data_IF_161848675025
#
_entry.id   IF_161848675025
#
_cell.length_a   1.000
_cell.length_b   1.000
_cell.length_c   1.000
_cell.angle_alpha   90.00
_cell.angle_beta   90.00
_cell.angle_gamma   90.00
#
_symmetry.space_group_name_H-M   'P 1'
#
loop_
_entity.id
_entity.type
_entity.pdbx_description
1 polymer ?
#
# COMPACT_ATOMS: atom_id res chain seq x y z
N UNK A 1 -28.81 -10.41 30.40
CA UNK A 1 -27.59 -9.60 31.01
C UNK A 1 -27.09 -9.00 30.03
N UNK A 2 -27.13 -7.37 30.47
CA UNK A 2 -26.99 -6.29 29.29
C UNK A 2 -25.09 -6.08 29.19
N UNK A 3 -24.35 -7.09 29.41
CA UNK A 3 -22.97 -6.46 29.17
C UNK A 3 -22.57 -7.56 28.24
N UNK A 4 -23.75 -9.08 28.21
CA UNK A 4 -23.64 -10.00 26.93
C UNK A 4 -23.99 -9.16 25.96
N UNK A 5 -24.61 -8.44 26.01
CA UNK A 5 -25.49 -7.85 24.65
C UNK A 5 -24.55 -6.88 24.41
N UNK A 6 -23.69 -5.94 25.23
CA UNK A 6 -22.40 -4.75 24.68
C UNK A 6 -21.43 -5.40 23.59
N UNK A 7 -21.08 -6.81 24.56
CA UNK A 7 -19.95 -7.31 23.72
C UNK A 7 -20.30 -8.02 22.50
N UNK A 8 -21.25 -8.32 22.57
CA UNK A 8 -21.73 -9.12 20.89
C UNK A 8 -22.18 -7.98 20.19
N UNK A 9 -22.33 -6.66 20.49
CA UNK A 9 -22.79 -5.64 19.66
C UNK A 9 -21.25 -4.51 19.20
N UNK A 10 -20.26 -5.11 20.22
CA UNK A 10 -19.06 -4.72 19.81
C UNK A 10 -18.06 -5.81 19.22
N UNK A 11 -18.34 -6.99 19.32
CA UNK A 11 -18.08 -7.97 18.03
C UNK A 11 -18.54 -7.97 16.57
N UNK A 12 -19.97 -7.60 16.68
CA UNK A 12 -20.70 -7.48 15.61
C UNK A 12 -20.35 -5.40 14.48
N UNK A 13 -19.46 -5.20 15.47
CA UNK A 13 -19.35 -3.27 15.09
C UNK A 13 -18.37 -3.25 14.24
N UNK A 14 -16.88 -4.35 14.25
CA UNK A 14 -16.13 -3.54 13.29
C UNK A 14 -15.89 -4.55 12.15
N UNK A 15 -16.32 -3.74 11.06
CA UNK A 15 -16.46 -4.37 10.14
C UNK A 15 -15.02 -4.33 9.08
N UNK A 16 -14.25 -4.94 9.18
CA UNK A 16 -13.19 -5.04 8.20
C UNK A 16 -13.07 -5.40 6.66
N UNK A 17 -12.86 -4.47 5.59
CA UNK A 17 -12.79 -5.14 4.62
C UNK A 17 -11.63 -4.99 3.74
N UNK A 18 -10.80 -5.89 3.29
CA UNK A 18 -9.43 -6.18 2.55
C UNK A 18 -9.40 -6.02 1.37
N UNK A 19 -8.48 -5.72 0.74
CA UNK A 19 -8.24 -5.98 -1.19
C UNK A 19 -6.81 -5.57 -1.03
N UNK A 20 -6.53 -5.83 -2.21
CA UNK A 20 -4.79 -5.91 -2.79
C UNK A 20 -4.92 -5.39 -4.46
N UNK A 21 -3.80 -4.58 -3.98
CA UNK A 21 -3.33 -4.15 -5.51
C UNK A 21 -1.99 -4.14 -6.15
N UNK A 22 -1.36 -4.90 -6.66
CA UNK A 22 -0.50 -5.18 -7.35
C UNK A 22 -0.26 -4.40 -8.43
N UNK A 23 1.44 -4.23 -8.72
CA UNK A 23 2.03 -3.69 -9.26
C UNK A 23 3.15 -3.79 -9.86
N UNK A 24 3.90 -3.77 -11.22
CA UNK A 24 5.02 -3.92 -11.76
C UNK A 24 5.54 -2.66 -12.42
N UNK A 25 5.99 -3.23 -13.57
CA UNK A 25 6.75 -2.15 -14.15
C UNK A 25 5.50 -2.03 -15.91
N UNK A 26 5.58 -0.85 -16.70
CA UNK A 26 5.34 -0.69 -18.06
C UNK A 26 5.37 -1.62 -18.95
N UNK A 27 6.83 -2.16 -18.88
CA UNK A 27 7.02 -2.98 -20.09
C UNK A 27 6.14 -4.58 -19.75
N UNK A 28 5.25 -4.66 -18.39
CA UNK A 28 4.59 -5.83 -18.12
C UNK A 28 3.07 -6.00 -19.20
N UNK A 29 2.91 -4.72 -19.41
CA UNK A 29 1.76 -4.54 -20.23
C UNK A 29 0.28 -4.82 -19.58
N UNK A 30 -0.28 -6.05 -19.87
CA UNK A 30 -2.17 -6.06 -19.04
C UNK A 30 -1.70 -6.57 -17.61
N UNK A 31 -0.25 -7.78 -17.59
CA UNK A 31 -0.09 -7.87 -16.59
C UNK A 31 0.47 -7.36 -15.03
N UNK A 32 0.74 -5.68 -16.13
CA UNK A 32 1.23 -4.76 -14.81
C UNK A 32 0.56 -4.40 -13.48
N UNK A 33 -1.07 -4.27 -13.81
CA UNK A 33 -1.54 -4.27 -12.76
C UNK A 33 -2.66 -5.34 -12.21
N UNK A 34 -2.76 -6.09 -10.96
CA UNK A 34 -3.22 -6.98 -10.51
C UNK A 34 -4.57 -6.59 -9.20
N UNK A 35 -5.72 -6.27 -9.81
CA UNK A 35 -6.68 -5.81 -8.34
C UNK A 35 -7.48 -7.04 -8.26
N UNK A 36 -7.03 -7.08 -6.93
CA UNK A 36 -8.72 -7.95 -5.81
C UNK A 36 -9.01 -7.09 -5.26
N UNK A 37 -10.74 -7.02 -5.29
CA UNK A 37 -11.48 -5.69 -4.84
C UNK A 37 -11.97 -6.21 -3.19
N UNK A 38 -12.12 -5.47 -2.86
CA UNK A 38 -12.36 -5.28 -0.96
C UNK A 38 -13.63 -6.22 -0.72
N UNK A 39 -12.99 -7.45 -0.17
CA UNK A 39 -13.96 -8.97 0.57
C UNK A 39 -13.71 -8.19 2.24
N UNK A 40 -14.43 -9.00 2.99
CA UNK A 40 -14.90 -8.95 4.17
C UNK A 40 -14.64 -10.56 4.63
N UNK A 41 -14.45 -11.22 3.47
CA UNK A 41 -14.04 -13.00 3.50
C UNK A 41 -12.84 -13.11 3.37
N UNK A 42 -12.22 -13.59 5.11
CA UNK A 42 -10.67 -13.84 4.79
C UNK A 42 -10.52 -14.77 3.68
N UNK A 43 -11.40 -16.29 3.74
CA UNK A 43 -11.25 -17.33 2.71
C UNK A 43 -10.84 -16.86 1.15
N UNK A 44 -11.78 -15.81 0.91
CA UNK A 44 -11.47 -15.19 -0.75
C UNK A 44 -10.18 -14.34 -0.67
N UNK A 45 -9.67 -13.40 0.50
CA UNK A 45 -8.69 -12.93 0.27
C UNK A 45 -7.32 -13.81 0.45
N UNK A 46 -7.52 -14.30 0.74
CA UNK A 46 -6.38 -15.91 1.18
C UNK A 46 -6.11 -16.46 -0.26
N UNK A 47 -6.95 -17.16 -1.43
CA UNK A 47 -7.47 -17.55 -1.89
C UNK A 47 -6.56 -16.46 -3.33
N UNK A 48 -7.11 -15.02 -3.29
CA UNK A 48 -6.83 -14.40 -4.51
C UNK A 48 -5.09 -13.69 -4.20
N UNK A 49 -4.42 -13.96 -3.07
CA UNK A 49 -3.00 -13.75 -2.81
C UNK A 49 -2.33 -14.97 -2.87
N UNK A 50 -3.36 -16.24 -3.02
CA UNK A 50 -2.38 -17.26 -2.93
C UNK A 50 -2.44 -17.82 -4.54
N UNK A 51 -2.46 -16.67 -5.65
CA UNK A 51 -2.65 -16.89 -6.75
C UNK A 51 -1.39 -15.96 -7.15
N UNK A 52 -1.10 -15.10 -6.17
CA UNK A 52 -0.01 -14.35 -6.91
C UNK A 52 1.17 -14.56 -7.01
N UNK A 53 2.15 -13.80 -7.78
CA UNK A 53 3.71 -14.43 -7.76
C UNK A 53 4.35 -13.43 -8.83
N UNK A 54 5.45 -13.29 -7.41
CA UNK A 54 6.67 -12.10 -8.23
C UNK A 54 7.01 -12.55 -9.62
N UNK A 55 6.60 -11.79 -10.16
CA UNK A 55 7.52 -12.14 -11.72
C UNK A 55 7.62 -10.46 -12.27
N UNK A 56 8.28 -10.43 -13.17
CA UNK A 56 8.37 -9.01 -14.70
C UNK A 56 9.34 -8.11 -14.04
N UNK A 57 9.28 -6.75 -14.16
CA UNK A 57 9.68 -5.83 -13.76
C UNK A 57 10.38 -5.05 -14.38
N UNK A 58 11.11 -5.48 -15.06
CA UNK A 58 11.95 -4.76 -16.49
C UNK A 58 13.30 -4.27 -16.01
N UNK A 59 13.50 -3.45 -15.64
CA UNK A 59 14.73 -2.58 -14.86
C UNK A 59 14.54 -2.40 -12.80
N UNK A 60 14.76 -1.51 -12.55
CA UNK A 60 14.95 -1.72 -11.01
C UNK A 60 13.77 -1.07 -10.59
N UNK A 61 13.50 0.57 -11.02
CA UNK A 61 12.05 1.41 -10.59
C UNK A 61 10.66 0.76 -11.61
N UNK A 62 9.96 1.26 -10.91
CA UNK A 62 8.87 -0.10 -10.89
C UNK A 62 7.28 1.07 -11.31
N UNK A 63 6.04 0.74 -11.72
CA UNK A 63 5.09 1.51 -12.05
C UNK A 63 4.08 2.06 -10.65
N UNK A 64 5.27 2.23 -9.74
CA UNK A 64 4.62 2.44 -8.18
C UNK A 64 3.55 4.04 -8.67
N UNK A 65 4.07 4.74 -9.22
CA UNK A 65 2.47 5.72 -9.46
C UNK A 65 1.55 5.36 -10.16
N UNK A 66 1.65 4.34 -10.87
CA UNK A 66 -0.03 3.57 -11.38
C UNK A 66 -0.28 2.46 -10.23
N UNK A 67 0.37 1.54 -9.89
CA UNK A 67 -0.06 1.15 -8.46
C UNK A 67 -1.11 2.20 -7.37
N UNK A 68 -0.54 2.68 -7.48
CA UNK A 68 -0.99 3.88 -6.04
C UNK A 68 -2.18 4.41 -6.72
N UNK A 69 -2.62 5.14 -7.92
CA UNK A 69 -3.14 5.60 -8.86
C UNK A 69 -4.53 4.78 -8.84
N UNK A 70 -4.41 3.36 -9.26
CA UNK A 70 -4.83 2.10 -9.08
C UNK A 70 -5.96 1.79 -7.85
N UNK A 71 -4.87 1.46 -6.94
CA UNK A 71 -5.23 1.87 -5.03
C UNK A 71 -6.44 2.74 -5.07
N UNK A 72 -6.26 3.84 -5.34
CA UNK A 72 -6.88 5.40 -4.45
C UNK A 72 -7.99 5.12 -5.61
N UNK A 73 -7.79 5.33 -6.72
CA UNK A 73 -9.05 5.55 -8.01
C UNK A 73 -10.05 3.97 -8.14
N UNK A 74 -9.52 3.26 -8.56
CA UNK A 74 -9.94 2.00 -9.30
C UNK A 74 -10.84 1.03 -8.10
N UNK A 75 -9.80 0.95 -6.82
CA UNK A 75 -11.21 0.43 -5.75
C UNK A 75 -11.66 0.88 -4.96
N UNK A 76 -13.08 0.38 -4.53
CA UNK A 76 -14.12 0.82 -4.27
C UNK A 76 -14.27 0.98 -2.57
N UNK A 77 -13.29 2.19 -2.36
CA UNK A 77 -13.47 2.49 -1.00
C UNK A 77 -15.15 3.35 -0.30
N UNK A 78 -15.61 2.37 0.49
CA UNK A 78 -16.98 2.16 1.09
C UNK A 78 -16.63 2.95 2.62
N UNK A 79 -15.70 2.43 3.72
CA UNK A 79 -15.62 2.61 4.91
C UNK A 79 -14.70 4.11 5.38
N UNK A 80 -15.23 4.92 6.15
CA UNK A 80 -14.34 6.23 6.67
C UNK A 80 -12.89 6.26 7.00
N UNK A 81 -12.94 5.11 7.43
CA UNK A 81 -10.97 4.58 7.66
C UNK A 81 -10.87 3.83 6.65
N UNK A 82 -10.32 4.19 5.93
CA UNK A 82 -9.38 3.97 4.66
C UNK A 82 -7.59 4.01 5.13
N UNK A 83 -7.01 2.86 4.73
CA UNK A 83 -5.51 2.42 4.99
C UNK A 83 -4.96 2.01 4.13
N UNK A 84 -3.63 2.48 3.16
CA UNK A 84 -3.02 1.58 2.24
C UNK A 84 -1.92 1.49 3.06
N UNK A 85 -1.22 -0.09 2.91
CA UNK A 85 0.05 -0.69 3.54
C UNK A 85 0.52 -0.97 1.75
N UNK A 86 1.64 0.15 1.86
CA UNK A 86 2.24 -0.14 0.73
C UNK A 86 3.36 -0.77 0.94
N UNK A 87 3.76 -1.86 0.71
CA UNK A 87 5.28 -2.41 0.72
C UNK A 87 5.55 -2.62 -0.24
N UNK A 88 7.46 -2.19 -1.02
CA UNK A 88 8.24 -2.03 -1.80
C UNK A 88 9.63 -2.05 -1.79
N UNK A 89 10.24 -2.82 -2.77
CA UNK A 89 11.56 -2.39 -2.57
C UNK A 89 12.29 -1.94 -3.88
N UNK A 90 11.66 -1.06 -4.62
CA UNK A 90 12.07 -0.26 -5.30
C UNK A 90 11.04 1.34 -5.61
N UNK A 91 12.01 2.43 -6.43
CA UNK A 91 11.19 3.90 -6.07
C UNK A 91 9.97 3.71 -7.24
N UNK A 92 9.51 4.05 -7.72
CA UNK A 92 8.93 4.72 -9.00
C UNK A 92 9.89 5.21 -10.04
N UNK A 93 9.62 5.10 -11.43
CA UNK A 93 10.36 5.55 -12.51
C UNK A 93 10.44 7.33 -12.01
N UNK A 94 11.50 7.95 -12.98
CA UNK A 94 12.32 9.55 -12.94
C UNK A 94 13.11 9.57 -11.85
N UNK A 95 14.17 10.56 -13.10
CA UNK A 95 15.72 10.92 -12.41
C UNK A 95 15.01 11.32 -10.50
N UNK A 96 14.38 12.30 -10.38
CA UNK A 96 13.60 12.39 -9.19
C UNK A 96 13.67 11.39 -8.29
N UNK A 97 13.14 10.24 -8.12
CA UNK A 97 13.39 9.36 -7.09
C UNK A 97 14.56 8.86 -6.81
N UNK A 98 15.43 8.42 -8.15
CA UNK A 98 16.98 7.49 -7.84
C UNK A 98 17.55 7.40 -9.04
N UNK A 99 18.79 7.30 -8.74
CA UNK A 99 19.99 7.69 -9.60
C UNK A 99 20.63 6.25 -10.47
N UNK A 100 19.46 4.98 -10.28
CA UNK A 100 20.08 3.77 -10.67
C UNK A 100 19.48 3.82 -12.20
N UNK A 101 20.01 2.69 -13.03
CA UNK A 101 19.19 2.48 -14.29
C UNK A 101 18.22 2.78 -14.23
N UNK A 102 17.80 3.63 -15.28
CA UNK A 102 15.87 3.69 -15.27
C UNK A 102 15.63 3.61 -16.90
N UNK A 103 14.41 3.00 -17.19
CA UNK A 103 13.85 3.19 -18.48
C UNK A 103 13.30 4.06 -18.81
N UNK A 104 12.47 4.62 -18.29
CA UNK A 104 11.54 6.02 -17.91
C UNK A 104 12.24 6.79 -17.11
N UNK A 105 13.13 7.67 -17.42
CA UNK A 105 14.37 8.65 -16.63
C UNK A 105 13.34 9.99 -16.67
N UNK A 106 12.97 10.65 -17.32
CA UNK A 106 11.63 11.42 -17.42
C UNK A 106 10.42 11.35 -16.17
N UNK A 107 10.51 10.30 -15.86
CA UNK A 107 9.46 9.60 -15.05
C UNK A 107 8.09 8.74 -15.44
N UNK A 108 6.90 8.86 -15.08
CA UNK A 108 6.08 7.93 -15.71
C UNK A 108 5.41 7.88 -17.16
N UNK A 109 5.72 6.87 -17.73
CA UNK A 109 5.20 7.22 -19.23
C UNK A 109 3.77 7.52 -19.58
N UNK A 110 2.53 7.76 -18.44
CA UNK A 110 1.56 8.03 -18.23
C UNK A 110 1.38 9.43 -17.98
N UNK A 111 2.05 9.97 -17.62
CA UNK A 111 2.32 11.59 -17.12
C UNK A 111 1.80 11.00 -15.66
N UNK A 112 1.60 10.20 -14.92
CA UNK A 112 1.10 10.46 -13.28
C UNK A 112 2.87 11.18 -12.29
N UNK A 113 1.84 11.71 -11.46
CA UNK A 113 2.63 12.26 -11.30
C UNK A 113 2.77 12.24 -9.63
N UNK A 114 3.61 12.10 -8.45
CA UNK A 114 3.35 11.97 -6.90
C UNK A 114 2.80 12.49 -6.64
N UNK A 115 2.74 14.40 -7.01
CA UNK A 115 1.70 15.09 -6.44
C UNK A 115 0.58 14.87 -6.74
N UNK A 116 -0.08 14.68 -7.97
CA UNK A 116 -1.42 14.00 -8.20
C UNK A 116 -1.79 13.02 -7.31
N UNK A 117 -1.17 11.94 -7.31
CA UNK A 117 -1.26 10.38 -7.42
C UNK A 117 -1.45 10.87 -5.61
N UNK A 118 -0.72 11.27 -5.24
CA UNK A 118 -0.53 11.11 -3.21
C UNK A 118 -1.47 12.31 -2.79
N UNK A 119 -1.80 13.30 -3.71
CA UNK A 119 -3.02 14.47 -3.32
C UNK A 119 -4.26 14.03 -3.32
N UNK A 120 -4.54 13.26 -4.41
CA UNK A 120 -6.25 12.41 -4.55
C UNK A 120 -6.02 11.46 -3.24
N UNK A 121 -4.91 10.63 -3.17
CA UNK A 121 -4.80 9.43 -2.13
C UNK A 121 -4.89 10.49 -0.43
N UNK A 122 -4.68 11.70 -0.29
CA UNK A 122 -4.88 12.28 0.78
C UNK A 122 -5.96 13.26 0.90
N UNK A 123 -6.69 13.73 0.05
CA UNK A 123 -7.93 14.44 -0.28
C UNK A 123 -8.73 12.97 -0.07
N UNK A 124 -8.82 11.69 -0.38
CA UNK A 124 -9.49 10.53 0.05
C UNK A 124 -9.71 10.34 1.29
N UNK A 125 -9.10 10.65 2.14
CA UNK A 125 -8.66 10.89 3.40
C UNK A 125 -8.25 9.49 3.23
N UNK A 126 -7.15 8.65 2.96
CA UNK A 126 -6.51 7.94 3.19
C UNK A 126 -5.39 7.78 3.58
N UNK A 127 -5.24 6.89 4.90
CA UNK A 127 -3.88 6.96 5.47
C UNK A 127 -3.11 5.85 4.59
N UNK A 128 -1.67 6.34 4.70
CA UNK A 128 -0.78 5.49 3.97
C UNK A 128 0.38 4.88 5.44
N UNK A 129 0.88 3.68 4.35
CA UNK A 129 1.91 3.90 5.65
C UNK A 129 2.77 2.65 4.57
N UNK A 130 4.00 2.84 5.04
CA UNK A 130 5.26 2.24 4.06
C UNK A 130 6.17 1.29 4.43
N UNK A 131 5.83 -0.14 4.22
CA UNK A 131 6.79 -1.22 4.58
C UNK A 131 7.96 -1.12 3.36
N UNK A 132 9.36 -1.15 4.02
CA UNK A 132 10.40 -0.63 3.66
C UNK A 132 11.13 -1.78 3.75
N UNK A 133 11.49 -2.74 2.32
CA UNK A 133 11.95 -3.82 1.90
C UNK A 133 13.64 -4.00 1.94
N UNK A 134 13.98 -2.81 1.08
CA UNK A 134 15.37 -2.15 1.26
C UNK A 134 15.78 -0.30 1.29
N UNK A 135 16.55 -0.29 0.87
CA UNK A 135 17.41 1.41 0.96
C UNK A 135 17.02 1.75 -0.28
N UNK A 136 16.35 1.50 -1.55
CA UNK A 136 16.72 1.85 -2.70
C UNK A 136 15.32 2.84 -2.68
N UNK A 137 14.11 2.69 -2.03
CA UNK A 137 13.14 3.27 -1.65
C UNK A 137 13.19 4.67 -0.73
N UNK A 138 14.42 4.96 -0.43
CA UNK A 138 14.90 5.89 0.63
C UNK A 138 14.22 6.97 0.18
N UNK A 139 15.05 7.45 -1.06
CA UNK A 139 14.21 8.85 -1.64
C UNK A 139 13.28 9.29 -2.26
N UNK A 140 12.10 8.02 -2.64
CA UNK A 140 10.97 8.03 -2.99
C UNK A 140 10.28 7.93 -1.13
N UNK A 141 11.18 7.57 -0.34
CA UNK A 141 10.24 7.85 0.89
C UNK A 141 9.91 9.57 1.19
N UNK A 142 11.31 9.89 1.40
CA UNK A 142 11.38 11.58 1.79
C UNK A 142 10.58 12.75 0.74
N UNK A 143 10.61 12.01 -0.78
CA UNK A 143 10.01 12.61 -1.45
C UNK A 143 8.05 12.54 -0.95
N UNK A 144 8.08 11.38 -0.84
CA UNK A 144 6.51 11.02 -0.52
C UNK A 144 6.32 11.87 0.57
N UNK A 145 7.03 12.08 2.15
CA UNK A 145 6.56 13.11 3.18
C UNK A 145 6.57 14.53 3.15
N UNK A 146 7.61 15.19 1.69
CA UNK A 146 7.02 16.50 1.94
C UNK A 146 5.98 17.06 0.51
N UNK A 147 5.39 16.02 0.00
CA UNK A 147 3.65 15.75 -0.22
C UNK A 147 2.88 16.04 0.26
N UNK A 148 2.27 14.81 1.08
CA UNK A 148 1.65 14.45 1.89
C UNK A 148 1.67 14.32 3.29
N UNK A 149 2.87 14.53 4.10
CA UNK A 149 3.37 15.15 5.26
C UNK A 149 3.76 13.65 5.87
N UNK A 150 3.86 13.79 7.04
CA UNK A 150 4.82 12.61 8.05
C UNK A 150 3.04 11.26 7.98
N UNK A 151 3.99 10.12 7.56
CA UNK A 151 3.23 9.08 7.80
C UNK A 151 4.75 7.92 8.26
N UNK A 152 3.64 6.57 8.82
CA UNK A 152 4.40 5.72 8.91
C UNK A 152 4.92 4.67 8.12
N UNK A 153 6.08 4.90 8.84
CA UNK A 153 7.40 3.33 7.51
C UNK A 153 7.34 2.53 8.98
N UNK A 154 7.82 1.23 8.22
CA UNK A 154 8.14 -0.12 9.14
C UNK A 154 9.03 -0.62 8.17
N UNK A 155 10.36 -1.75 8.67
CA UNK A 155 11.39 -1.84 8.26
C UNK A 155 10.84 -3.38 8.30
N UNK A 156 11.12 -3.86 6.87
CA UNK A 156 10.70 -5.47 6.61
C UNK A 156 12.06 -5.46 5.88
N UNK A 157 13.23 -5.32 6.11
CA UNK A 157 14.70 -5.76 6.14
C UNK A 157 14.90 -6.81 6.66
N UNK A 158 15.35 -7.99 5.99
CA UNK A 158 15.96 -8.62 6.85
C UNK A 158 15.15 -9.81 7.72
N UNK A 159 13.67 -9.78 6.60
CA UNK A 159 12.48 -10.75 7.46
C UNK A 159 12.29 -11.64 6.64
N UNK A 160 13.30 -11.51 5.44
CA UNK A 160 13.09 -12.84 4.40
C UNK A 160 13.51 -14.13 4.77
N UNK A 161 12.54 -15.30 4.86
CA UNK A 161 12.93 -16.89 5.55
C UNK A 161 12.09 -16.65 7.08
N UNK A 162 11.85 -15.57 7.71
CA UNK A 162 11.28 -15.50 8.93
C UNK A 162 9.72 -14.76 8.92
N UNK A 163 8.65 -15.63 8.69
CA UNK A 163 7.24 -15.36 8.64
C UNK A 163 6.89 -14.87 9.85
N UNK A 164 7.44 -15.28 11.03
CA UNK A 164 7.38 -14.42 12.37
C UNK A 164 7.41 -13.08 12.34
N UNK A 165 8.62 -12.87 12.07
CA UNK A 165 9.29 -11.34 12.16
C UNK A 165 8.30 -10.43 11.03
N UNK A 166 7.75 -11.40 10.15
CA UNK A 166 7.16 -10.88 8.97
C UNK A 166 5.98 -10.39 9.22
N UNK A 167 5.33 -11.17 10.22
CA UNK A 167 4.06 -11.36 10.65
C UNK A 167 3.48 -10.11 11.74
N UNK A 168 4.72 -10.41 12.74
CA UNK A 168 4.94 -9.52 14.16
C UNK A 168 4.88 -7.67 13.74
N UNK A 169 5.95 -7.14 12.47
CA UNK A 169 6.13 -6.30 11.83
C UNK A 169 4.61 -5.60 11.08
N UNK A 170 3.87 -6.52 10.25
CA UNK A 170 2.69 -5.89 9.89
C UNK A 170 1.59 -5.68 11.07
N UNK A 171 1.56 -6.86 11.91
CA UNK A 171 0.70 -6.76 13.15
C UNK A 171 0.92 -5.62 13.74
N UNK A 172 1.91 -5.08 14.45
CA UNK A 172 2.44 -3.92 14.71
C UNK A 172 2.12 -2.62 13.90
N UNK A 173 2.53 -2.38 12.63
CA UNK A 173 1.95 -1.48 11.97
C UNK A 173 0.26 -1.41 11.71
N UNK A 174 -0.07 -2.48 11.32
CA UNK A 174 -1.73 -2.39 11.62
C UNK A 174 -2.21 -1.88 12.51
N UNK A 175 -1.93 -2.11 13.69
CA UNK A 175 -2.73 -1.79 14.91
C UNK A 175 -2.18 -0.11 15.27
N UNK A 176 -1.04 0.26 14.65
CA UNK A 176 -0.98 1.56 14.25
C UNK A 176 -1.45 2.45 13.74
N UNK A 177 -1.93 1.98 12.43
CA UNK A 177 -2.34 2.38 11.64
C UNK A 177 -4.43 2.67 12.18
N UNK A 178 -4.53 1.55 12.52
CA UNK A 178 -5.92 1.38 13.30
C UNK A 178 -5.99 2.12 14.45
N UNK A 179 -5.08 2.84 15.30
CA UNK A 179 -4.96 3.69 16.23
C UNK A 179 -5.14 5.28 15.92
N UNK A 180 -3.89 5.39 14.69
CA UNK A 180 -3.81 6.64 13.94
C UNK A 180 -5.22 7.19 13.39
N UNK A 181 -5.89 6.10 12.57
CA UNK A 181 -6.84 6.50 11.69
C UNK A 181 -8.36 6.77 12.41
N UNK A 182 -8.65 6.00 13.65
CA UNK A 182 -9.16 6.50 14.14
C UNK A 182 -9.02 7.61 15.62
N UNK A 183 -7.42 7.94 15.63
CA UNK A 183 -7.55 8.84 16.49
C UNK A 183 -7.54 10.49 16.07
N UNK A 184 -7.44 10.53 14.47
CA UNK A 184 -7.61 11.36 13.50
C UNK A 184 -9.16 11.76 13.33
N UNK A 185 -9.76 10.91 12.85
CA UNK A 185 -11.29 10.65 12.56
C UNK A 185 -12.55 11.24 13.78
N UNK A 186 -11.74 11.15 14.73
CA UNK A 186 -12.75 11.78 16.34
C UNK A 186 -12.59 13.73 15.79
#
# INVERSE_FOLDING_TARGET
>A
NCILKVTKYMEEGIKIRVGFCGYRDHCDGDDRLHIFPFTNSYEDFESDLSSISAMGGGDIPEDVLGGLDAAVNQMTWRNKIRVIFHVGDAPPHGRRFTSISDDYPEGDPKNLTAEDVLGRMKSANIFYFFGKVNKLTKNMVNIFHSIIGDFSEFDLENVEGNPEALVSKFFEATCSAINTAVSLNE
#
